data_IF_061397538611
#
_entry.id   IF_061397538611
#
_cell.length_a   1.000
_cell.length_b   1.000
_cell.length_c   1.000
_cell.angle_alpha   90.00
_cell.angle_beta   90.00
_cell.angle_gamma   90.00
#
_symmetry.space_group_name_H-M   'P 1'
#
loop_
_entity.id
_entity.type
_entity.pdbx_description
1 polymer ?
#
# COMPACT_ATOMS: atom_id res chain seq x y z
N UNK A 1 -1.25 11.85 12.07
CA UNK A 1 -1.12 13.49 11.02
C UNK A 1 -2.20 13.13 10.72
N UNK A 2 -2.81 14.55 9.87
CA UNK A 2 -4.42 14.47 9.74
C UNK A 2 -4.41 13.91 7.81
N UNK A 3 -5.57 13.27 7.63
CA UNK A 3 -5.26 12.46 6.43
C UNK A 3 -5.60 13.09 5.17
N UNK A 4 -5.18 14.45 4.93
CA UNK A 4 -5.85 15.53 4.59
C UNK A 4 -4.59 16.07 3.08
N UNK A 5 -3.96 15.39 2.95
CA UNK A 5 -2.69 15.49 1.28
C UNK A 5 -2.18 14.85 1.01
N UNK A 6 -3.03 13.16 0.89
CA UNK A 6 -2.90 11.91 0.01
C UNK A 6 -3.03 12.32 -0.94
N UNK A 7 -2.18 13.04 -2.18
CA UNK A 7 -2.53 13.48 -4.25
C UNK A 7 -3.29 12.00 -4.43
N UNK A 8 -4.34 12.09 -4.91
CA UNK A 8 -5.27 11.43 -5.28
C UNK A 8 -4.96 9.88 -5.62
N UNK A 9 -5.86 9.01 -5.04
CA UNK A 9 -5.44 7.82 -5.66
C UNK A 9 -5.55 7.45 -6.88
N UNK A 10 -4.26 6.66 -7.74
CA UNK A 10 -3.82 6.18 -9.06
C UNK A 10 -3.50 5.02 -9.06
N UNK A 11 -4.52 4.36 -9.66
CA UNK A 11 -4.53 2.49 -9.68
C UNK A 11 -2.81 2.26 -10.55
N UNK A 12 -2.31 1.74 -10.03
CA UNK A 12 -0.88 0.88 -10.54
C UNK A 12 -1.21 0.45 -11.65
N UNK A 13 0.06 0.23 -12.62
CA UNK A 13 -0.13 0.49 -14.50
C UNK A 13 0.54 -1.37 -14.09
N UNK A 14 0.36 -2.31 -15.20
CA UNK A 14 1.01 -3.28 -15.58
C UNK A 14 2.02 -3.18 -16.50
N UNK A 15 3.11 -4.03 -16.18
CA UNK A 15 4.08 -3.56 -17.14
C UNK A 15 4.28 -3.45 -19.10
N UNK A 16 2.79 -3.81 -19.43
CA UNK A 16 2.52 -3.29 -20.49
C UNK A 16 1.67 -2.20 -20.75
N UNK A 17 1.49 -1.72 -20.07
CA UNK A 17 0.52 -0.57 -19.49
C UNK A 17 1.62 0.60 -19.61
N UNK A 18 2.46 0.32 -18.91
CA UNK A 18 3.86 1.00 -18.31
C UNK A 18 4.48 1.62 -19.99
N UNK A 19 4.71 0.33 -20.60
CA UNK A 19 5.22 0.40 -22.05
C UNK A 19 4.75 1.42 -22.91
N UNK A 20 3.13 1.13 -23.28
CA UNK A 20 2.56 2.04 -23.59
C UNK A 20 2.66 3.13 -23.51
N UNK A 21 2.53 3.62 -22.04
CA UNK A 21 2.53 5.25 -21.95
C UNK A 21 3.93 5.88 -21.92
N UNK A 22 5.08 4.87 -21.88
CA UNK A 22 6.29 5.72 -22.16
C UNK A 22 6.40 5.58 -23.67
N UNK A 23 6.22 4.74 -24.82
CA UNK A 23 5.75 5.08 -25.96
C UNK A 23 4.94 6.18 -26.53
N UNK A 24 3.61 5.96 -25.83
CA UNK A 24 2.97 7.34 -26.48
C UNK A 24 3.29 8.32 -26.13
N UNK A 25 4.01 8.90 -24.60
CA UNK A 25 5.02 9.97 -24.72
C UNK A 25 6.25 10.44 -25.68
N UNK A 26 6.62 9.31 -25.74
CA UNK A 26 8.25 9.38 -26.46
C UNK A 26 9.12 9.64 -25.46
N UNK A 27 9.05 9.14 -24.05
CA UNK A 27 9.88 8.86 -22.99
C UNK A 27 10.82 7.23 -23.68
N UNK A 28 11.85 7.37 -23.01
CA UNK A 28 12.94 6.39 -22.44
C UNK A 28 12.69 5.69 -21.26
N UNK A 29 11.98 4.91 -21.30
CA UNK A 29 11.58 3.99 -20.48
C UNK A 29 13.14 3.41 -19.48
N UNK A 30 13.06 2.88 -18.55
CA UNK A 30 14.25 2.45 -17.50
C UNK A 30 13.38 1.65 -16.37
N UNK A 31 13.39 0.20 -16.71
CA UNK A 31 12.98 -0.43 -15.15
C UNK A 31 14.06 0.19 -14.35
N UNK A 32 14.04 -0.10 -12.70
CA UNK A 32 14.78 0.47 -11.52
C UNK A 32 14.27 -0.74 -11.01
N UNK A 33 15.13 -1.77 -9.86
CA UNK A 33 15.18 -2.91 -9.10
C UNK A 33 15.40 -2.47 -7.97
N UNK A 34 16.01 -1.49 -7.81
CA UNK A 34 16.19 -0.89 -6.26
C UNK A 34 16.29 0.43 -5.96
N UNK A 35 15.91 1.19 -5.25
CA UNK A 35 15.60 2.64 -5.06
C UNK A 35 16.27 3.08 -4.42
N UNK A 36 17.16 4.05 -4.95
CA UNK A 36 18.60 4.34 -4.41
C UNK A 36 17.82 5.64 -3.30
N UNK A 37 17.24 6.16 -3.33
CA UNK A 37 16.64 7.65 -2.66
C UNK A 37 15.74 6.95 -1.58
N UNK A 38 16.04 7.57 -0.14
CA UNK A 38 14.75 7.08 1.13
C UNK A 38 13.67 8.29 0.63
N UNK A 39 12.72 7.53 1.57
CA UNK A 39 11.53 8.59 1.09
C UNK A 39 11.35 9.87 1.17
N UNK A 40 12.17 10.46 1.70
CA UNK A 40 12.52 11.94 1.92
C UNK A 40 12.87 12.44 0.64
N UNK A 41 13.25 12.24 0.00
CA UNK A 41 13.70 12.79 -1.22
C UNK A 41 12.83 12.98 -2.41
N UNK A 42 11.85 11.94 -2.08
CA UNK A 42 10.79 11.94 -3.50
C UNK A 42 9.68 12.93 -3.81
N UNK A 43 9.87 13.83 -4.37
CA UNK A 43 8.82 14.83 -4.61
C UNK A 43 7.74 14.49 -5.35
N UNK A 44 6.37 14.36 -5.07
CA UNK A 44 5.06 13.76 -5.55
C UNK A 44 5.07 15.30 -5.92
N UNK A 45 4.20 14.76 -7.48
CA UNK A 45 4.02 15.64 -8.55
C UNK A 45 2.73 15.89 -8.81
N UNK A 46 2.11 17.09 -8.21
CA UNK A 46 0.82 17.77 -8.84
C UNK A 46 -0.24 16.23 -7.79
N UNK A 47 -1.47 16.18 -8.96
CA UNK A 47 -2.67 15.30 -8.69
C UNK A 47 -2.14 14.05 -8.88
N UNK A 48 -0.64 14.04 -8.50
CA UNK A 48 -0.29 12.26 -8.66
C UNK A 48 -0.71 11.42 -9.84
N UNK A 49 -0.93 11.91 -10.76
CA UNK A 49 -1.47 10.73 -12.14
C UNK A 49 -0.55 10.83 -13.35
N UNK A 50 -0.23 10.03 -14.45
CA UNK A 50 0.61 9.41 -15.29
C UNK A 50 0.38 10.66 -16.26
N UNK A 51 -0.60 11.60 -16.35
CA UNK A 51 -0.70 12.84 -17.38
C UNK A 51 -0.01 13.90 -16.62
N UNK A 52 -0.06 14.13 -15.62
CA UNK A 52 0.91 15.06 -15.21
C UNK A 52 2.32 15.21 -15.31
N UNK A 53 2.36 13.49 -14.77
CA UNK A 53 3.99 13.18 -14.87
C UNK A 53 4.44 13.57 -16.36
N UNK A 54 3.68 12.95 -17.35
CA UNK A 54 4.21 13.35 -18.66
C UNK A 54 4.01 15.26 -19.34
N UNK A 55 3.30 16.04 -18.60
CA UNK A 55 3.05 16.89 -18.77
C UNK A 55 4.31 17.81 -18.22
N UNK A 56 4.74 17.37 -17.00
CA UNK A 56 6.09 17.87 -16.18
C UNK A 56 7.22 17.70 -17.08
N UNK A 57 7.45 16.20 -17.81
CA UNK A 57 8.87 15.61 -18.19
C UNK A 57 8.72 16.36 -19.55
N UNK A 58 7.78 16.60 -20.16
CA UNK A 58 7.72 17.23 -21.52
C UNK A 58 8.18 19.16 -21.59
N UNK A 59 7.16 19.46 -20.54
CA UNK A 59 7.41 21.15 -20.10
C UNK A 59 9.02 21.21 -19.65
N UNK A 60 9.65 20.25 -19.30
CA UNK A 60 11.35 19.90 -19.05
C UNK A 60 11.96 19.67 -19.28
N UNK A 61 11.53 19.13 -20.92
CA UNK A 61 12.22 18.41 -21.72
C UNK A 61 13.27 17.47 -21.24
N UNK A 62 12.62 16.53 -20.61
CA UNK A 62 12.96 15.15 -19.38
C UNK A 62 12.41 14.33 -20.49
N UNK A 63 13.40 13.80 -20.81
CA UNK A 63 12.90 12.11 -21.95
C UNK A 63 13.32 10.93 -21.65
N UNK A 64 13.77 10.30 -19.92
CA UNK A 64 14.14 9.80 -19.43
C UNK A 64 13.39 9.40 -18.29
N UNK A 65 12.05 8.18 -18.26
CA UNK A 65 11.41 7.98 -17.29
C UNK A 65 11.76 6.48 -16.31
N UNK A 66 11.78 6.75 -15.52
CA UNK A 66 12.34 5.57 -14.82
C UNK A 66 10.95 4.83 -13.77
N UNK A 67 10.83 3.69 -13.82
CA UNK A 67 10.13 3.05 -13.12
C UNK A 67 10.01 2.27 -11.74
N UNK A 68 9.50 1.94 -10.92
CA UNK A 68 10.15 0.23 -10.22
C UNK A 68 8.40 -0.15 -9.16
N UNK A 69 8.26 -1.25 -9.07
CA UNK A 69 7.53 -1.93 -8.66
C UNK A 69 8.26 -2.36 -7.40
N UNK A 70 6.76 -1.87 -6.04
CA UNK A 70 7.28 -2.10 -4.93
C UNK A 70 6.32 -3.44 -4.47
N UNK A 71 6.69 -4.45 -3.68
CA UNK A 71 5.96 -5.56 -3.06
C UNK A 71 5.88 -5.10 -1.59
N UNK A 72 4.71 -5.71 -1.17
CA UNK A 72 4.02 -5.96 0.58
C UNK A 72 5.09 -7.49 0.67
N UNK A 73 5.82 -7.51 1.77
CA UNK A 73 5.72 -8.96 2.10
C UNK A 73 4.51 -9.42 3.14
N UNK A 74 4.34 -10.47 2.63
CA UNK A 74 3.72 -11.41 3.67
C UNK A 74 4.03 -11.43 5.17
N UNK A 75 2.62 -10.83 5.64
CA UNK A 75 3.02 -10.34 7.34
C UNK A 75 1.61 -11.09 7.98
N UNK A 76 2.33 -12.55 8.14
CA UNK A 76 0.85 -13.19 9.19
C UNK A 76 0.93 -12.55 10.87
N UNK A 77 -0.16 -12.96 10.82
CA UNK A 77 -0.13 -12.01 12.41
C UNK A 77 -1.10 -13.42 13.28
N UNK A 78 0.99 -13.74 13.51
CA UNK A 78 0.76 -14.75 14.70
C UNK A 78 0.28 -14.71 15.63
N UNK A 79 -1.13 -15.30 16.32
CA UNK A 79 -1.34 -15.58 17.73
C UNK A 79 -0.92 -17.05 18.11
N UNK A 80 -0.05 -17.14 18.97
CA UNK A 80 0.40 -18.40 19.21
C UNK A 80 -0.59 -19.01 19.71
N UNK A 81 -1.22 -20.23 19.52
CA UNK A 81 -2.05 -21.19 20.31
C UNK A 81 -1.78 -21.45 21.63
N UNK A 82 -0.60 -21.74 21.70
CA UNK A 82 0.30 -22.58 22.53
C UNK A 82 1.04 -21.25 23.78
N UNK A 83 0.97 -19.63 23.60
CA UNK A 83 1.54 -18.62 24.76
C UNK A 83 0.07 -17.80 24.35
N UNK A 84 -0.63 -17.79 25.28
CA UNK A 84 -2.05 -17.49 25.15
C UNK A 84 -2.45 -15.88 25.96
N UNK A 85 -0.71 -15.02 25.66
CA UNK A 85 -0.60 -13.56 26.02
C UNK A 85 -1.61 -12.24 25.41
N UNK A 86 -2.27 -12.61 24.67
CA UNK A 86 -3.16 -12.65 23.91
C UNK A 86 -4.43 -12.23 24.40
N UNK A 87 -5.36 -13.27 24.69
CA UNK A 87 -6.23 -13.58 24.87
C UNK A 87 -6.48 -14.00 26.86
N UNK A 88 -5.23 -14.17 27.02
CA UNK A 88 -5.47 -14.69 28.63
C UNK A 88 -6.33 -13.56 29.37
N UNK A 89 -7.28 -13.51 30.42
CA UNK A 89 -8.06 -13.31 30.94
C UNK A 89 -8.90 -12.16 30.37
N UNK A 90 -9.05 -12.61 29.15
CA UNK A 90 -10.44 -12.49 28.44
C UNK A 90 -11.86 -12.81 28.82
N UNK A 91 -13.17 -12.45 28.68
CA UNK A 91 -14.20 -13.57 28.55
C UNK A 91 -14.25 -13.86 27.29
N UNK A 92 -14.68 -15.46 27.64
CA UNK A 92 -15.18 -16.45 26.64
C UNK A 92 -15.07 -15.86 25.36
N UNK A 93 -16.21 -15.58 25.30
CA UNK A 93 -17.04 -14.95 24.39
C UNK A 93 -16.03 -13.37 23.25
N UNK A 94 -15.06 -13.03 24.13
CA UNK A 94 -14.30 -12.23 23.25
C UNK A 94 -13.02 -12.54 23.17
N UNK A 95 -12.68 -13.60 23.77
CA UNK A 95 -11.67 -13.95 23.35
C UNK A 95 -11.73 -15.31 21.50
N UNK A 96 -13.13 -15.70 21.38
CA UNK A 96 -13.18 -16.48 20.97
C UNK A 96 -13.25 -15.54 19.67
N UNK A 97 -14.02 -14.49 19.48
CA UNK A 97 -13.90 -13.21 18.47
C UNK A 97 -12.63 -12.79 18.69
N UNK A 98 -12.04 -12.66 19.07
CA UNK A 98 -10.38 -12.28 18.94
C UNK A 98 -9.54 -13.43 18.07
N UNK A 99 -9.76 -14.61 18.02
CA UNK A 99 -9.57 -15.92 17.01
C UNK A 99 -9.62 -15.94 16.15
N UNK A 100 -11.41 -15.63 15.92
CA UNK A 100 -11.83 -15.49 14.56
C UNK A 100 -11.02 -14.62 13.61
N UNK A 101 -11.02 -13.12 14.43
CA UNK A 101 -10.36 -12.07 13.55
C UNK A 101 -9.17 -12.61 13.25
N UNK A 102 -8.22 -13.35 13.83
CA UNK A 102 -7.02 -13.85 13.24
C UNK A 102 -7.10 -14.71 12.36
N UNK A 103 -7.75 -15.98 12.69
CA UNK A 103 -7.99 -16.69 11.66
C UNK A 103 -8.90 -16.43 10.53
N UNK A 104 -9.57 -15.29 10.26
CA UNK A 104 -10.09 -14.63 8.86
C UNK A 104 -9.28 -13.95 8.55
N UNK A 105 -8.43 -13.11 9.08
CA UNK A 105 -6.69 -12.49 8.41
C UNK A 105 -6.17 -13.11 8.12
N UNK A 106 -5.89 -14.44 8.55
CA UNK A 106 -4.76 -15.43 7.94
C UNK A 106 -5.09 -16.10 6.71
N UNK A 107 -6.60 -15.88 6.58
CA UNK A 107 -7.11 -16.41 5.51
C UNK A 107 -6.90 -15.91 4.81
N UNK A 108 -7.35 -14.80 4.96
CA UNK A 108 -7.37 -13.50 3.81
C UNK A 108 -6.01 -13.39 3.25
N UNK A 109 -4.96 -13.27 4.14
CA UNK A 109 -3.50 -13.33 4.05
C UNK A 109 -3.30 -14.37 2.75
N UNK A 110 -3.59 -15.76 3.35
CA UNK A 110 -2.94 -16.99 2.55
C UNK A 110 -4.17 -16.99 1.37
N UNK A 111 -5.01 -16.46 0.91
CA UNK A 111 -5.68 -15.71 -0.41
C UNK A 111 -5.20 -15.10 -1.33
N UNK A 112 -4.04 -14.13 -0.74
CA UNK A 112 -3.62 -12.91 -1.35
C UNK A 112 -2.28 -13.13 -2.32
N UNK A 113 -2.35 -12.77 -3.14
CA UNK A 113 -0.73 -13.13 -4.20
C UNK A 113 -0.23 -12.05 -3.98
N UNK A 114 0.79 -11.94 -2.86
CA UNK A 114 1.85 -10.86 -2.49
C UNK A 114 3.10 -11.12 -3.67
N UNK A 115 2.77 -11.82 -4.72
CA UNK A 115 3.66 -11.71 -5.49
C UNK A 115 3.53 -10.73 -6.57
N UNK A 116 2.34 -10.16 -6.23
CA UNK A 116 1.52 -8.97 -7.16
C UNK A 116 2.19 -7.44 -6.62
N UNK A 117 2.81 -6.74 -7.71
CA UNK A 117 3.39 -5.78 -7.00
C UNK A 117 2.35 -4.89 -6.52
N UNK A 118 2.34 -3.93 -5.21
CA UNK A 118 1.39 -3.29 -4.42
C UNK A 118 1.75 -1.78 -5.04
N UNK A 119 2.69 -1.17 -5.57
CA UNK A 119 3.19 0.15 -5.65
C UNK A 119 3.68 0.02 -6.49
N UNK A 120 3.69 0.97 -7.77
CA UNK A 120 4.39 1.20 -8.70
C UNK A 120 5.15 2.83 -8.93
N UNK A 121 5.93 3.36 -8.92
CA UNK A 121 6.82 4.65 -8.98
C UNK A 121 7.08 4.80 -10.43
N UNK A 122 6.32 6.02 -10.62
CA UNK A 122 7.26 6.66 -12.05
C UNK A 122 7.70 7.74 -11.65
N UNK A 123 9.15 8.17 -11.65
CA UNK A 123 10.06 9.07 -11.55
C UNK A 123 10.90 9.57 -12.87
N UNK A 124 11.17 11.04 -12.39
CA UNK A 124 12.41 11.70 -13.54
C UNK A 124 12.88 12.25 -12.27
N UNK A 125 14.64 12.72 -12.68
CA UNK A 125 15.54 12.90 -12.11
C UNK A 125 15.17 14.60 -12.90
N UNK A 126 15.06 15.39 -12.22
CA UNK A 126 15.10 17.01 -12.57
C UNK A 126 16.21 17.79 -11.76
N UNK A 127 17.08 18.57 -12.01
CA UNK A 127 18.03 19.32 -11.55
C UNK A 127 18.54 18.88 -10.43
N UNK A 128 18.67 17.78 -10.09
CA UNK A 128 19.53 16.62 -9.05
C UNK A 128 18.34 16.29 -7.77
N UNK A 129 16.87 16.32 -8.02
CA UNK A 129 16.10 16.45 -7.42
C UNK A 129 15.10 14.87 -8.13
N UNK A 130 14.53 14.22 -7.18
CA UNK A 130 13.61 13.24 -7.99
C UNK A 130 12.32 13.31 -7.98
N UNK A 131 11.44 13.58 -9.18
CA UNK A 131 9.81 14.40 -9.28
C UNK A 131 9.50 12.80 -9.44
N UNK A 132 7.99 12.34 -9.05
CA UNK A 132 7.38 11.45 -9.24
C UNK A 132 6.03 11.34 -9.25
N UNK A 133 5.12 9.92 -9.72
CA UNK A 133 4.26 9.85 -8.74
C UNK A 133 4.18 8.52 -8.17
N UNK A 134 3.30 8.20 -7.43
CA UNK A 134 3.04 6.82 -6.90
C UNK A 134 1.71 6.25 -7.29
N UNK A 135 1.54 4.97 -7.71
CA UNK A 135 0.72 4.09 -8.09
C UNK A 135 0.02 3.07 -7.19
N UNK A 136 -0.91 2.95 -6.44
CA UNK A 136 -1.33 1.70 -5.79
C UNK A 136 -2.14 0.74 -6.53
N UNK A 137 -1.93 0.02 -5.77
CA UNK A 137 -2.53 -1.75 -6.33
C UNK A 137 -3.82 -1.18 -5.28
N UNK A 138 -4.98 -1.24 -5.96
CA UNK A 138 -6.44 -1.63 -4.62
C UNK A 138 -6.47 -2.64 -4.25
N UNK A 139 -5.97 -3.71 -4.71
CA UNK A 139 -6.18 -5.29 -3.75
C UNK A 139 -5.07 -5.06 -2.61
N UNK A 140 -3.90 -4.10 -2.49
CA UNK A 140 -3.40 -3.60 -1.26
C UNK A 140 -3.71 -2.59 -0.29
N UNK A 141 -4.54 -1.83 -0.67
CA UNK A 141 -4.92 -1.01 0.46
C UNK A 141 -5.39 -1.33 1.54
N UNK A 142 -5.84 -2.41 1.59
CA UNK A 142 -6.06 -2.76 3.09
C UNK A 142 -5.17 -2.97 3.87
N UNK A 143 -3.99 -3.53 3.15
CA UNK A 143 -2.65 -3.54 4.19
C UNK A 143 -1.63 -2.34 4.92
N UNK A 144 -2.40 -1.43 3.93
CA UNK A 144 -1.47 -0.27 4.02
C UNK A 144 -2.19 0.67 5.12
N UNK A 145 -3.25 0.20 6.01
CA UNK A 145 -4.01 0.86 7.17
C UNK A 145 -3.23 0.55 8.00
N UNK A 146 -3.24 1.87 8.72
CA UNK A 146 -2.25 2.50 10.23
C UNK A 146 -2.05 1.07 10.94
N UNK A 147 -3.48 0.15 10.87
CA UNK A 147 -3.39 -1.13 12.13
C UNK A 147 -4.56 -2.53 11.41
N UNK A 148 -4.08 -2.71 10.34
CA UNK A 148 -5.43 -3.44 9.10
C UNK A 148 -6.03 -4.95 10.28
N UNK A 149 -5.03 -4.96 11.19
CA UNK A 149 -5.61 -6.09 12.07
C UNK A 149 -6.36 -5.89 13.24
N UNK A 150 -6.17 -4.41 13.56
CA UNK A 150 -7.03 -3.96 14.60
C UNK A 150 -8.23 -3.26 14.11
N UNK A 151 -8.27 -3.14 12.36
CA UNK A 151 -9.21 -2.92 11.96
C UNK A 151 -10.39 -4.17 11.69
N UNK A 152 -9.88 -5.12 11.05
CA UNK A 152 -10.84 -6.56 11.52
C UNK A 152 -11.10 -7.00 12.50
N UNK A 153 -10.61 -7.04 13.37
CA UNK A 153 -10.69 -7.01 14.97
C UNK A 153 -12.32 -6.16 15.36
N UNK A 154 -12.17 -4.64 15.24
CA UNK A 154 -12.97 -4.22 15.27
C UNK A 154 -14.22 -4.18 14.65
N UNK A 155 -14.26 -4.88 13.44
CA UNK A 155 -15.64 -5.44 13.12
C UNK A 155 -16.20 -6.77 13.40
N UNK A 156 -15.38 -7.63 14.25
CA UNK A 156 -15.32 -9.10 14.65
C UNK A 156 -16.46 -8.36 15.74
N UNK A 157 -15.63 -7.52 16.70
CA UNK A 157 -16.14 -7.28 18.18
C UNK A 157 -17.52 -6.36 17.75
N UNK A 158 -17.51 -5.50 16.49
CA UNK A 158 -18.86 -4.90 16.29
C UNK A 158 -20.12 -5.82 16.73
N UNK A 159 -19.58 -6.66 16.12
CA UNK A 159 -20.89 -7.73 16.02
C UNK A 159 -21.00 -8.66 17.38
N UNK A 160 -20.79 -8.41 18.35
CA UNK A 160 -20.92 -8.94 19.76
C UNK A 160 -21.51 -8.29 20.47
N UNK A 161 -22.80 -8.62 21.50
CA UNK A 161 -23.20 -7.53 22.42
C UNK A 161 -22.51 -8.10 23.52
N UNK A 162 -21.22 -6.69 23.62
CA UNK A 162 -20.54 -6.87 24.75
C UNK A 162 -21.33 -6.32 26.07
N UNK A 163 -20.75 -7.16 27.04
CA UNK A 163 -21.35 -6.53 28.38
C UNK A 163 -21.27 -5.32 28.98
N UNK A 164 -22.13 -4.50 28.65
CA UNK A 164 -21.93 -2.69 29.65
C UNK A 164 -20.82 -2.65 30.29
N UNK A 165 -19.48 -1.86 30.22
CA UNK A 165 -18.87 -1.69 31.47
C UNK A 165 -19.74 -0.63 32.35
N UNK A 166 -19.91 -1.70 33.33
CA UNK A 166 -20.00 -0.02 34.49
C UNK A 166 -18.88 0.54 34.59
N UNK A 167 -18.66 1.65 34.69
CA UNK A 167 -17.86 2.54 34.84
C UNK A 167 -17.81 2.79 36.81
#
# INVERSE_FOLDING_TARGET
>A
MSDEDYAGYTPIMDEDEVADFAQANGFKLTEVTDFLAPDEAFAILGDNTPEYMAEFMKTHGIDSLFYEYDYLDETDAYVYPMDDDVTEGMEPDVADAVNQAFDDWNDEVDETDFSAPALLYFYAIYQGRVFGIEMWNPDFEKYLEDDPMLTCLCQCLGGLKLPETDD
#
